data_IF_622047589379
#
_entry.id   IF_622047589379
#
_cell.length_a   1.000
_cell.length_b   1.000
_cell.length_c   1.000
_cell.angle_alpha   90.00
_cell.angle_beta   90.00
_cell.angle_gamma   90.00
#
_symmetry.space_group_name_H-M   'P 1'
#
loop_
_entity.id
_entity.type
_entity.pdbx_description
1 polymer ?
#
# COMPACT_ATOMS: atom_id res chain seq x y z
N UNK A 1 6.53 -32.58 21.46
CA UNK A 1 7.49 -33.52 20.28
C UNK A 1 7.39 -32.48 18.70
N UNK A 2 9.25 -32.18 18.56
CA UNK A 2 9.04 -31.64 17.77
C UNK A 2 8.35 -32.24 16.45
N UNK A 3 8.14 -31.12 15.35
CA UNK A 3 7.56 -31.78 14.29
C UNK A 3 8.24 -31.96 13.13
N UNK A 4 7.83 -33.22 12.47
CA UNK A 4 9.08 -33.47 11.02
C UNK A 4 9.23 -32.58 9.79
N UNK A 5 10.34 -32.79 9.65
CA UNK A 5 11.32 -31.66 8.47
C UNK A 5 10.12 -31.72 7.34
N UNK A 6 9.29 -32.93 7.03
CA UNK A 6 8.49 -32.77 6.02
C UNK A 6 7.19 -32.53 6.25
N UNK A 7 6.68 -31.56 7.53
CA UNK A 7 5.49 -30.78 7.82
C UNK A 7 6.20 -29.51 8.05
N UNK A 8 7.65 -29.38 8.47
CA UNK A 8 7.98 -27.88 8.63
C UNK A 8 7.57 -27.28 7.40
N UNK A 9 7.89 -27.45 6.04
CA UNK A 9 8.14 -26.94 4.88
C UNK A 9 6.89 -26.52 4.22
N UNK A 10 5.73 -27.35 4.84
CA UNK A 10 4.63 -26.68 3.56
C UNK A 10 3.82 -25.63 5.07
N UNK A 11 3.96 -26.02 6.46
CA UNK A 11 3.98 -24.86 7.31
C UNK A 11 4.65 -23.76 7.11
N UNK A 12 6.10 -23.46 6.93
CA UNK A 12 6.66 -22.11 6.38
C UNK A 12 6.28 -21.51 5.03
N UNK A 13 5.94 -22.21 4.34
CA UNK A 13 5.46 -21.85 2.64
C UNK A 13 4.40 -21.46 3.21
N UNK A 14 2.85 -21.60 4.20
CA UNK A 14 1.99 -21.26 4.43
C UNK A 14 2.21 -19.81 5.05
N UNK A 15 2.89 -19.95 6.34
CA UNK A 15 3.34 -19.16 6.84
C UNK A 15 3.53 -18.10 5.94
N UNK A 16 4.39 -17.77 5.07
CA UNK A 16 5.18 -16.93 3.98
C UNK A 16 4.39 -16.43 3.33
N UNK A 17 3.17 -16.99 2.81
CA UNK A 17 2.04 -16.40 2.03
C UNK A 17 0.88 -15.61 3.07
N UNK A 18 0.53 -16.55 3.78
CA UNK A 18 -0.10 -15.10 4.69
C UNK A 18 0.53 -14.14 5.28
N UNK A 19 1.64 -14.54 5.49
CA UNK A 19 2.34 -12.79 6.05
C UNK A 19 3.01 -11.88 4.56
N UNK A 20 3.20 -12.53 3.88
CA UNK A 20 3.22 -12.01 2.47
C UNK A 20 1.67 -10.84 1.77
N UNK A 21 0.57 -11.74 2.34
CA UNK A 21 -0.50 -11.08 2.26
C UNK A 21 -0.92 -9.83 2.89
N UNK A 22 -0.71 -10.27 4.35
CA UNK A 22 -0.82 -9.27 5.17
C UNK A 22 -0.07 -7.93 4.92
N UNK A 23 1.39 -8.16 4.83
CA UNK A 23 2.16 -7.21 4.59
C UNK A 23 2.09 -6.49 3.53
N UNK A 24 1.59 -6.65 2.37
CA UNK A 24 1.07 -5.86 0.98
C UNK A 24 -0.16 -5.25 1.63
N UNK A 25 -1.01 -5.56 2.61
CA UNK A 25 -2.53 -4.73 3.06
C UNK A 25 -1.83 -4.23 4.04
N UNK A 26 -1.00 -4.37 4.83
CA UNK A 26 -0.28 -2.74 5.67
C UNK A 26 0.32 -2.12 4.84
N UNK A 27 0.88 -2.39 3.92
CA UNK A 27 2.00 -1.35 2.88
C UNK A 27 1.20 -0.69 2.05
N UNK A 28 0.00 -1.15 1.85
CA UNK A 28 -1.71 -0.46 1.00
C UNK A 28 -2.12 0.31 2.23
N UNK A 29 -2.34 -0.10 3.02
CA UNK A 29 -2.61 1.09 4.50
C UNK A 29 -1.70 2.36 5.12
N UNK A 30 -0.43 1.93 4.63
CA UNK A 30 0.15 2.89 5.04
C UNK A 30 0.51 4.07 3.66
N UNK A 31 0.64 3.69 2.31
CA UNK A 31 0.42 4.47 1.32
C UNK A 31 -1.02 4.98 1.15
N UNK A 32 -2.00 4.54 1.67
CA UNK A 32 -3.37 5.46 1.60
C UNK A 32 -2.98 6.44 2.86
N UNK A 33 -2.71 6.50 4.15
CA UNK A 33 -2.48 7.06 5.28
C UNK A 33 -1.00 8.16 5.12
N UNK A 34 -0.25 7.78 4.04
CA UNK A 34 1.18 8.87 3.86
C UNK A 34 0.38 10.13 2.77
N UNK A 35 -0.38 9.44 1.86
CA UNK A 35 -0.32 10.09 0.40
C UNK A 35 -1.71 11.60 0.74
N UNK A 36 -1.45 11.77 -0.28
CA UNK A 36 -2.19 13.50 -0.59
C UNK A 36 -3.47 12.83 -0.45
N UNK A 37 -4.26 13.39 -0.10
CA UNK A 37 -5.40 13.25 0.05
C UNK A 37 -6.75 14.76 0.12
N UNK A 38 -7.16 14.65 -1.26
CA UNK A 38 -7.96 16.00 -1.56
C UNK A 38 -9.73 15.52 -1.80
N UNK A 39 -9.65 14.54 -2.98
CA UNK A 39 -10.91 14.18 -2.99
C UNK A 39 -11.50 12.75 -2.11
N UNK A 40 -10.22 11.93 -2.10
CA UNK A 40 -9.79 10.54 -1.55
C UNK A 40 -9.89 9.77 -3.02
N UNK A 41 -10.42 10.22 -4.03
CA UNK A 41 -9.82 9.52 -5.39
C UNK A 41 -8.71 8.76 -4.95
N UNK A 42 -7.15 9.56 -4.79
CA UNK A 42 -6.12 9.13 -4.68
C UNK A 42 -5.91 7.68 -4.38
N UNK A 43 -6.76 8.19 -3.02
CA UNK A 43 -6.47 7.26 -1.91
C UNK A 43 -6.99 6.09 -1.79
N UNK A 44 -8.32 6.10 -2.69
CA UNK A 44 -9.06 4.60 -2.89
C UNK A 44 -8.78 4.01 -4.39
N UNK A 45 -7.82 4.26 -4.91
CA UNK A 45 -7.59 3.90 -6.53
C UNK A 45 -6.25 3.41 -6.25
N UNK A 46 -5.45 2.46 -5.40
CA UNK A 46 -4.87 1.86 -5.03
C UNK A 46 -5.08 0.51 -5.80
N UNK A 47 -4.46 -0.14 -6.03
CA UNK A 47 -4.81 -1.45 -6.94
C UNK A 47 -3.46 -2.46 -6.23
N UNK A 48 -3.80 -3.74 -6.09
CA UNK A 48 -2.65 -4.86 -5.71
C UNK A 48 -3.30 -6.34 -6.99
N UNK A 49 -1.79 -6.58 -7.22
CA UNK A 49 -2.33 -8.09 -8.19
C UNK A 49 -0.70 -8.64 -7.77
N UNK A 50 -1.02 -9.62 -7.93
CA UNK A 50 -0.56 -10.96 -7.89
C UNK A 50 0.91 -11.07 -8.61
N UNK A 51 1.82 -10.99 -8.61
CA UNK A 51 3.37 -11.06 -9.86
C UNK A 51 3.81 -9.77 -10.53
N UNK A 52 3.81 -9.70 -11.32
CA UNK A 52 5.07 -9.08 -11.96
C UNK A 52 3.73 -8.31 -13.08
N UNK A 53 2.89 -7.23 -12.63
CA UNK A 53 1.97 -6.99 -13.86
C UNK A 53 1.72 -5.92 -13.76
N UNK A 54 1.36 -5.29 -14.86
CA UNK A 54 0.83 -3.58 -14.95
C UNK A 54 -0.25 -2.72 -14.50
N UNK A 55 -0.13 -2.07 -13.58
CA UNK A 55 -1.32 -1.56 -13.41
C UNK A 55 -2.21 -0.75 -14.53
N UNK A 56 -3.25 -0.98 -14.63
CA UNK A 56 -4.21 0.45 -15.65
C UNK A 56 -4.13 1.54 -15.10
N UNK A 57 -4.36 2.49 -15.53
CA UNK A 57 -4.98 3.68 -15.64
C UNK A 57 -6.47 3.45 -15.84
N UNK A 58 -7.09 4.03 -15.08
CA UNK A 58 -8.70 3.78 -14.77
C UNK A 58 -8.88 5.41 -14.30
N UNK A 59 -10.09 5.98 -14.42
CA UNK A 59 -10.56 6.86 -14.47
C UNK A 59 -12.05 6.35 -13.46
N UNK A 60 -12.07 6.64 -11.93
CA UNK A 60 -13.14 6.04 -11.44
C UNK A 60 -14.39 7.12 -11.32
N UNK A 61 -15.27 6.48 -11.23
CA UNK A 61 -16.92 7.47 -12.06
C UNK A 61 -17.36 7.61 -10.36
N UNK A 62 -17.60 7.33 -9.41
CA UNK A 62 -17.69 7.47 -8.06
C UNK A 62 -16.39 8.32 -7.28
N UNK A 63 -16.22 9.48 -6.25
CA UNK A 63 -16.10 10.13 -5.67
C UNK A 63 -16.04 9.14 -4.59
N UNK A 64 -15.00 8.46 -3.46
CA UNK A 64 -15.01 8.45 -2.19
C UNK A 64 -15.46 9.40 -1.05
N UNK A 65 -15.58 9.47 0.05
CA UNK A 65 -15.92 9.62 1.30
C UNK A 65 -15.01 11.00 1.43
N UNK A 66 -15.13 11.95 2.29
CA UNK A 66 -14.12 13.59 2.46
C UNK A 66 -13.42 12.86 3.92
N UNK A 67 -12.17 13.44 3.87
CA UNK A 67 -11.05 13.28 4.60
C UNK A 67 -11.60 13.23 6.21
N UNK A 68 -12.87 14.08 6.72
CA UNK A 68 -13.26 14.51 7.89
C UNK A 68 -13.59 12.90 8.25
N UNK A 69 -13.61 11.73 7.49
CA UNK A 69 -14.08 10.63 8.20
C UNK A 69 -13.12 9.59 8.41
N UNK A 70 -11.94 9.81 8.21
CA UNK A 70 -10.29 8.87 8.12
C UNK A 70 -9.86 8.70 9.53
N UNK A 71 -10.75 8.00 10.33
CA UNK A 71 -10.48 7.20 11.45
C UNK A 71 -9.53 6.29 10.83
N UNK A 72 -8.37 5.29 11.62
CA UNK A 72 -7.78 3.97 10.99
C UNK A 72 -8.81 3.06 10.62
N UNK A 73 -10.06 2.84 11.09
CA UNK A 73 -11.09 2.13 10.86
C UNK A 73 -11.26 2.89 9.28
N UNK A 74 -11.65 4.05 8.76
CA UNK A 74 -11.80 4.08 7.26
C UNK A 74 -10.79 3.72 6.59
N UNK A 75 -9.51 3.96 6.98
CA UNK A 75 -8.15 3.08 5.82
C UNK A 75 -8.39 1.86 5.56
N UNK A 76 -8.61 1.04 6.64
CA UNK A 76 -9.20 -0.30 6.15
C UNK A 76 -9.82 -0.74 5.25
N UNK A 77 -11.09 0.27 5.16
CA UNK A 77 -11.69 0.08 4.08
C UNK A 77 -11.59 0.52 2.50
N UNK A 78 -10.87 1.22 2.53
CA UNK A 78 -10.01 1.50 1.38
C UNK A 78 -9.03 0.62 0.82
N UNK A 79 -8.15 -0.18 1.70
CA UNK A 79 -7.23 -1.30 1.39
C UNK A 79 -8.35 -2.29 -0.06
N UNK A 80 -7.93 -2.14 -0.82
CA UNK A 80 -8.48 -3.07 -2.00
C UNK A 80 -8.32 -4.63 -1.69
N UNK A 81 -8.57 -5.43 -2.10
CA UNK A 81 -8.88 -6.87 -1.96
C UNK A 81 -7.65 -7.08 -2.27
N UNK A 82 -6.72 -7.95 -1.24
CA UNK A 82 -5.16 -8.46 -1.70
C UNK A 82 -5.49 -9.61 -2.71
N UNK A 83 -5.20 -10.57 -3.62
CA UNK A 83 -5.33 -11.14 -4.29
C UNK A 83 -4.59 -12.80 -3.55
N UNK A 84 -4.95 -13.69 -3.35
CA UNK A 84 -4.27 -14.89 -3.14
C UNK A 84 -3.12 -15.02 -3.77
N UNK A 85 -2.06 -15.08 -3.16
CA UNK A 85 -0.57 -15.73 -3.77
C UNK A 85 -0.46 -17.13 -3.83
N UNK A 86 -0.84 -17.95 -4.65
CA UNK A 86 -0.41 -19.07 -4.74
C UNK A 86 0.98 -19.77 -4.76
N UNK A 87 2.01 -18.92 -5.22
CA UNK A 87 2.73 -19.23 -6.17
C UNK A 87 4.01 -18.67 -5.17
N UNK A 88 4.15 -17.86 -4.65
CA UNK A 88 4.92 -16.70 -3.87
C UNK A 88 5.71 -16.14 -4.95
N UNK A 89 4.90 -15.33 -6.12
CA UNK A 89 5.63 -14.92 -7.21
C UNK A 89 5.75 -12.98 -6.44
N UNK A 90 5.44 -12.75 -5.62
CA UNK A 90 5.17 -11.58 -4.88
C UNK A 90 3.94 -10.67 -5.02
N UNK A 91 3.98 -9.79 -5.16
CA UNK A 91 2.80 -8.50 -5.57
C UNK A 91 3.36 -7.17 -6.73
N UNK A 92 2.36 -7.22 -7.05
CA UNK A 92 2.41 -5.16 -7.84
C UNK A 92 1.75 -4.71 -7.32
N UNK A 93 1.98 -3.45 -6.48
CA UNK A 93 0.97 -2.61 -6.04
C UNK A 93 1.34 -1.08 -7.07
N UNK A 94 0.01 -0.72 -6.98
CA UNK A 94 0.65 1.17 -8.30
C UNK A 94 -1.40 1.86 -7.87
N UNK A 95 -0.96 2.91 -8.27
CA UNK A 95 -2.29 3.54 -8.30
C UNK A 95 -2.82 3.74 -9.60
N UNK A 96 -4.36 3.66 -9.45
CA UNK A 96 -4.80 3.51 -10.49
C UNK A 96 -5.35 5.67 -11.49
N UNK A 97 -4.90 6.42 -10.77
CA UNK A 97 -4.95 7.62 -11.03
C UNK A 97 -4.29 7.79 -12.43
N UNK A 98 -4.61 8.60 -13.28
CA UNK A 98 -3.60 9.47 -14.27
C UNK A 98 -2.94 10.18 -13.94
N UNK A 99 -3.00 10.94 -12.42
CA UNK A 99 -2.20 12.30 -12.05
C UNK A 99 -1.22 11.66 -10.93
N UNK A 100 -1.05 10.14 -10.83
CA UNK A 100 -0.40 9.25 -9.71
C UNK A 100 0.81 9.70 -9.63
N UNK A 101 1.47 9.97 -10.53
CA UNK A 101 2.62 10.25 -10.57
C UNK A 101 3.04 11.99 -10.40
N UNK A 102 2.48 12.60 -10.28
CA UNK A 102 2.10 14.17 -9.95
C UNK A 102 1.85 13.96 -8.14
N UNK A 103 1.33 12.67 -7.99
CA UNK A 103 0.47 12.57 -6.69
C UNK A 103 1.39 11.84 -5.41
N UNK A 104 2.61 11.30 -6.53
CA UNK A 104 3.63 10.34 -5.51
C UNK A 104 4.68 11.23 -5.51
N UNK A 105 5.16 11.89 -6.38
CA UNK A 105 6.27 12.94 -6.39
C UNK A 105 5.91 14.36 -6.15
N UNK A 106 4.53 14.95 -5.75
CA UNK A 106 4.27 15.94 -5.47
C UNK A 106 5.19 17.18 -5.62
N UNK A 107 5.59 16.80 -7.26
CA UNK A 107 6.68 17.97 -7.31
C UNK A 107 5.87 19.38 -7.06
N UNK A 108 6.68 20.37 -6.68
CA UNK A 108 6.40 22.02 -6.69
C UNK A 108 5.86 22.46 -8.06
N UNK A 109 4.71 21.98 -8.71
CA UNK A 109 4.91 23.18 -10.56
C UNK A 109 5.45 24.06 -10.14
N UNK A 110 6.13 24.23 -11.13
CA UNK A 110 7.03 25.55 -11.54
C UNK A 110 6.53 26.58 -11.77
N UNK A 111 4.95 26.34 -11.64
CA UNK A 111 4.60 27.83 -11.65
C UNK A 111 3.45 28.09 -10.94
N UNK A 112 4.10 28.03 -9.47
CA UNK A 112 2.96 28.39 -8.60
C UNK A 112 1.59 28.01 -8.26
N UNK A 113 1.32 26.86 -8.67
CA UNK A 113 0.41 26.50 -9.24
C UNK A 113 0.12 25.27 -7.92
N UNK A 114 0.65 25.62 -6.37
CA UNK A 114 0.21 24.33 -5.59
C UNK A 114 -0.84 23.72 -6.32
N UNK A 115 -0.82 22.39 -6.14
CA UNK A 115 -1.71 21.61 -6.10
C UNK A 115 -2.79 21.70 -5.88
N UNK A 116 -3.83 23.11 -6.12
CA UNK A 116 -5.18 23.19 -5.45
C UNK A 116 -4.76 24.10 -4.05
N UNK A 117 -5.30 25.24 -3.58
CA UNK A 117 -6.00 25.24 -2.37
C UNK A 117 -6.67 24.30 -1.74
N UNK A 118 -6.09 22.98 -1.95
CA UNK A 118 -6.88 21.99 -1.36
C UNK A 118 -6.34 22.42 -0.02
N UNK A 119 -7.14 22.60 1.08
CA UNK A 119 -6.61 22.86 2.76
C UNK A 119 -6.42 21.43 3.33
N UNK A 120 -6.14 20.27 2.30
CA UNK A 120 -5.74 18.69 2.81
C UNK A 120 -5.06 18.71 2.08
N UNK A 121 -3.96 19.02 1.09
CA UNK A 121 -2.97 17.79 1.07
C UNK A 121 -1.60 17.99 2.27
N UNK A 122 -1.93 16.81 2.75
CA UNK A 122 -0.75 16.75 3.74
C UNK A 122 0.42 15.95 3.95
N UNK A 123 0.21 15.27 2.62
CA UNK A 123 1.38 14.56 2.40
C UNK A 123 2.87 15.44 2.06
N UNK A 124 3.82 15.16 2.96
CA UNK A 124 5.01 15.53 2.25
C UNK A 124 5.57 16.03 1.32
N UNK A 125 6.32 16.32 0.82
CA UNK A 125 7.35 16.43 -0.45
C UNK A 125 8.15 15.02 -0.37
N UNK A 126 7.98 14.10 -1.65
CA UNK A 126 8.67 13.39 -1.44
C UNK A 126 8.34 12.31 -0.59
N UNK A 127 6.93 12.18 -0.49
CA UNK A 127 6.50 11.43 0.90
C UNK A 127 6.40 9.71 0.17
N UNK A 128 6.40 9.29 -1.11
CA UNK A 128 5.99 8.48 -1.17
C UNK A 128 8.23 7.56 -1.68
N UNK A 129 8.73 8.41 -2.10
CA UNK A 129 10.04 7.98 -2.14
C UNK A 129 10.94 7.93 -0.47
N UNK A 130 10.02 8.72 0.03
CA UNK A 130 10.87 8.62 1.40
C UNK A 130 10.22 7.02 2.00
N UNK A 131 9.13 6.92 1.90
CA UNK A 131 8.34 5.96 2.45
C UNK A 131 8.95 4.53 2.18
N UNK A 132 9.19 4.70 0.32
CA UNK A 132 9.90 3.76 -0.03
C UNK A 132 11.42 3.21 -0.13
N UNK A 133 11.96 4.38 -0.04
CA UNK A 133 13.20 3.94 -0.20
C UNK A 133 13.62 4.82 1.25
N UNK A 134 13.10 5.31 2.30
CA UNK A 134 14.05 5.41 3.85
C UNK A 134 15.01 4.21 4.20
N UNK A 135 15.89 4.54 4.42
CA UNK A 135 16.95 3.59 5.01
C UNK A 135 16.59 3.24 6.65
N UNK A 136 16.04 2.17 6.73
CA UNK A 136 15.57 1.69 8.27
C UNK A 136 14.50 1.85 8.34
N UNK A 137 13.41 2.54 7.77
CA UNK A 137 11.76 2.85 7.63
C UNK A 137 11.18 2.54 6.66
N UNK A 138 9.92 3.09 6.44
CA UNK A 138 9.17 2.90 5.59
C UNK A 138 8.81 1.68 5.22
N UNK A 139 8.29 1.88 4.02
CA UNK A 139 8.27 0.27 3.42
C UNK A 139 8.62 -0.93 4.02
N UNK A 140 9.88 -0.81 4.33
CA UNK A 140 10.66 -2.16 4.25
C UNK A 140 10.58 -2.60 5.47
N UNK A 141 10.62 -1.79 6.57
CA UNK A 141 10.21 -1.81 7.90
C UNK A 141 8.96 -2.43 8.10
N UNK A 142 8.05 -1.85 7.38
CA UNK A 142 6.32 -2.46 7.39
C UNK A 142 6.32 -3.68 7.53
N UNK A 143 7.21 -4.11 6.22
CA UNK A 143 7.01 -5.96 5.18
C UNK A 143 8.12 -6.67 7.08
N UNK A 144 9.04 -6.14 6.84
CA UNK A 144 9.97 -7.01 8.10
C UNK A 144 8.86 -7.36 9.22
N UNK A 145 8.21 -6.03 9.92
CA UNK A 145 7.88 -6.14 11.15
C UNK A 145 6.07 -7.17 11.10
N UNK A 146 5.39 -6.85 9.82
CA UNK A 146 4.84 -8.31 9.93
C UNK A 146 5.39 -9.20 9.35
N UNK A 147 6.05 -9.75 9.09
CA UNK A 147 6.72 -11.31 8.89
C UNK A 147 7.02 -11.64 9.70
N UNK A 148 7.45 -10.85 10.72
CA UNK A 148 8.49 -11.41 11.92
C UNK A 148 6.96 -11.91 12.74
N UNK A 149 6.07 -10.95 12.66
CA UNK A 149 4.84 -10.81 13.74
C UNK A 149 3.85 -12.50 13.33
N UNK A 150 3.57 -12.60 11.85
CA UNK A 150 3.18 -13.67 11.22
C UNK A 150 3.94 -15.19 11.55
N UNK A 151 5.56 -14.71 11.55
CA UNK A 151 6.41 -16.07 11.73
C UNK A 151 6.23 -16.44 13.20
N UNK A 152 5.84 -15.63 14.00
CA UNK A 152 5.65 -15.67 15.67
C UNK A 152 4.44 -16.38 16.28
N UNK A 153 3.54 -16.65 15.13
CA UNK A 153 2.25 -17.25 15.45
C UNK A 153 2.56 -18.49 14.90
N UNK A 154 3.19 -19.01 14.08
CA UNK A 154 3.36 -20.44 14.05
C UNK A 154 4.61 -21.42 14.53
#
# INVERSE_FOLDING_TARGET
>A
MAKPISQLIPDFREALKDGLEEAVGDVVGDLIDEGPYWSGLFASSWMVRSGQTSIPTVIPRNYPVPRQEQSGKFVKNLIPNIPKNNGLEGYTLGNMTEYRGYAMDLLPTTKGRQMGNAPNATAKKDWFLLYVHAPGGGMGKRINDTLTNVFNKY
#
